data_IF_640002547598
#
_entry.id   IF_640002547598
#
_cell.length_a   1.000
_cell.length_b   1.000
_cell.length_c   1.000
_cell.angle_alpha   90.00
_cell.angle_beta   90.00
_cell.angle_gamma   90.00
#
_symmetry.space_group_name_H-M   'P 1'
#
loop_
_entity.id
_entity.type
_entity.pdbx_description
1 polymer ?
#
# COMPACT_ATOMS: atom_id res chain seq x y z
N UNK A 1 -17.35 29.45 -3.22
CA UNK A 1 -18.08 29.17 -2.12
C UNK A 1 -17.55 27.99 -1.42
N UNK A 2 -17.42 27.74 -0.02
CA UNK A 2 -17.00 27.03 0.83
C UNK A 2 -18.28 25.88 1.44
N UNK A 3 -18.50 24.93 0.81
CA UNK A 3 -19.50 23.78 1.23
C UNK A 3 -18.79 23.48 2.46
N UNK A 4 -19.51 23.39 3.50
CA UNK A 4 -19.25 22.69 4.94
C UNK A 4 -19.58 21.53 5.06
N UNK A 5 -19.46 20.24 5.03
CA UNK A 5 -20.22 18.62 5.49
C UNK A 5 -20.00 18.50 7.12
N UNK A 6 -21.22 19.38 7.70
CA UNK A 6 -21.58 18.33 9.01
C UNK A 6 -21.70 16.82 9.07
N UNK A 7 -22.25 15.96 8.13
CA UNK A 7 -22.12 14.69 7.80
C UNK A 7 -21.33 13.85 8.22
N UNK A 8 -19.51 14.89 7.80
CA UNK A 8 -18.68 13.80 8.19
C UNK A 8 -18.06 14.09 9.01
N UNK A 9 -18.86 14.27 10.01
CA UNK A 9 -18.74 15.12 11.54
C UNK A 9 -19.74 13.86 12.67
N UNK A 10 -19.43 12.39 12.23
CA UNK A 10 -20.26 11.43 12.53
C UNK A 10 -20.35 11.30 14.35
N UNK A 11 -19.50 11.92 14.85
CA UNK A 11 -19.56 12.16 16.37
C UNK A 11 -21.12 12.61 17.06
N UNK A 12 -21.33 14.11 16.09
CA UNK A 12 -22.60 14.34 16.45
C UNK A 12 -23.47 13.63 16.55
N UNK A 13 -23.75 12.71 15.60
CA UNK A 13 -24.63 11.03 15.51
C UNK A 13 -24.78 10.46 17.00
N UNK A 14 -23.82 10.54 17.90
CA UNK A 14 -24.03 9.56 18.62
C UNK A 14 -24.83 10.09 20.10
N UNK A 15 -25.80 11.28 19.92
CA UNK A 15 -26.26 11.91 21.12
C UNK A 15 -27.20 12.85 20.63
N UNK A 16 -28.53 12.47 20.18
CA UNK A 16 -29.44 13.15 18.78
C UNK A 16 -30.00 13.71 20.32
N UNK A 17 -30.22 13.95 21.18
CA UNK A 17 -31.12 14.75 21.99
C UNK A 17 -30.78 16.43 22.51
N UNK A 18 -28.98 15.88 21.94
CA UNK A 18 -28.28 17.31 21.92
C UNK A 18 -27.59 18.17 20.98
N UNK A 19 -27.70 16.91 20.32
CA UNK A 19 -27.25 17.67 18.12
C UNK A 19 -28.07 17.16 16.90
N UNK A 20 -28.06 18.18 16.71
CA UNK A 20 -29.34 17.90 15.12
C UNK A 20 -28.73 18.41 13.67
N UNK A 21 -28.24 17.44 13.19
CA UNK A 21 -27.59 18.10 11.98
C UNK A 21 -28.97 18.33 10.96
N UNK A 22 -28.70 19.59 10.64
CA UNK A 22 -29.29 19.80 9.25
C UNK A 22 -28.93 19.54 8.23
N UNK A 23 -29.71 18.79 7.18
CA UNK A 23 -29.46 18.39 5.98
C UNK A 23 -29.24 18.97 5.18
N UNK A 24 -28.32 19.90 4.60
CA UNK A 24 -28.59 20.80 3.52
C UNK A 24 -28.54 19.46 2.28
N UNK A 25 -28.60 20.35 0.69
CA UNK A 25 -28.59 19.33 0.03
C UNK A 25 -27.03 19.89 -0.81
N UNK A 26 -26.66 19.37 -1.17
CA UNK A 26 -24.93 19.51 -2.01
C UNK A 26 -25.21 20.81 -3.03
N UNK A 27 -24.71 21.72 -2.78
CA UNK A 27 -24.56 22.83 -3.93
C UNK A 27 -23.55 23.13 -5.16
N UNK A 28 -22.82 22.27 -4.77
CA UNK A 28 -21.31 22.01 -5.72
C UNK A 28 -21.49 20.54 -6.82
N UNK A 29 -21.87 21.21 -8.12
CA UNK A 29 -21.45 20.18 -9.04
C UNK A 29 -19.77 19.90 -9.18
N UNK A 30 -19.23 18.66 -9.00
CA UNK A 30 -17.64 17.98 -9.38
C UNK A 30 -17.91 16.97 -10.70
N UNK A 31 -18.73 17.50 -11.91
CA UNK A 31 -18.27 16.80 -12.69
C UNK A 31 -16.93 16.86 -13.58
N UNK A 32 -16.55 18.13 -13.38
CA UNK A 32 -15.26 18.39 -13.50
C UNK A 32 -14.10 17.72 -12.96
N UNK A 33 -14.28 17.02 -11.78
CA UNK A 33 -13.43 17.02 -10.90
C UNK A 33 -12.92 15.47 -10.98
N UNK A 34 -12.16 14.33 -10.87
CA UNK A 34 -11.74 13.40 -10.73
C UNK A 34 -10.64 13.14 -9.44
N UNK A 35 -11.57 12.22 -8.28
CA UNK A 35 -10.16 11.35 -7.52
C UNK A 35 -9.31 10.77 -8.19
N UNK A 36 -8.10 10.82 -8.04
CA UNK A 36 -7.18 9.52 -8.65
C UNK A 36 -6.65 9.09 -7.18
N UNK A 37 -7.11 7.65 -6.95
CA UNK A 37 -6.72 7.30 -5.22
C UNK A 37 -5.30 6.16 -5.61
N UNK A 38 -4.30 6.21 -5.14
CA UNK A 38 -3.24 5.69 -4.87
C UNK A 38 -3.38 4.84 -3.78
N UNK A 39 -3.67 3.39 -3.84
CA UNK A 39 -4.04 2.71 -2.51
C UNK A 39 -2.45 2.07 -1.74
N UNK A 40 -2.00 3.30 -1.00
CA UNK A 40 -0.72 2.98 -0.17
C UNK A 40 -1.00 3.66 1.42
N UNK A 41 -0.23 3.22 2.23
CA UNK A 41 -0.17 3.25 3.38
C UNK A 41 0.52 4.61 3.87
N UNK A 42 -0.21 5.46 4.06
CA UNK A 42 1.05 6.87 4.45
C UNK A 42 0.96 7.55 5.98
N UNK A 43 1.33 6.24 6.80
CA UNK A 43 1.49 6.41 7.83
C UNK A 43 2.86 6.19 7.92
N UNK A 44 3.64 7.32 9.14
CA UNK A 44 4.89 7.47 9.08
C UNK A 44 5.71 5.85 9.37
N UNK A 45 5.05 5.33 10.17
CA UNK A 45 5.49 3.68 10.60
C UNK A 45 6.19 2.77 9.09
N UNK A 46 4.98 2.87 8.43
CA UNK A 46 4.69 2.40 6.87
C UNK A 46 5.56 3.07 5.91
N UNK A 47 5.15 4.18 5.90
CA UNK A 47 6.13 4.77 5.02
C UNK A 47 7.65 5.49 4.55
N UNK A 48 8.16 5.17 6.37
CA UNK A 48 9.68 5.67 6.66
C UNK A 48 10.27 3.92 5.89
N UNK A 49 8.95 2.71 6.09
CA UNK A 49 9.53 1.46 5.60
C UNK A 49 9.63 1.72 3.87
N UNK A 50 9.11 2.72 2.80
CA UNK A 50 9.10 2.85 1.74
C UNK A 50 10.14 3.35 1.21
N UNK A 51 11.19 2.91 0.67
CA UNK A 51 12.20 3.32 -0.22
C UNK A 51 12.40 4.60 -0.77
N UNK A 52 11.21 4.69 -1.97
CA UNK A 52 11.02 5.62 -3.04
C UNK A 52 9.94 6.05 -2.80
N UNK A 53 9.05 6.28 -1.77
CA UNK A 53 7.77 6.87 -1.60
C UNK A 53 7.52 8.00 -1.80
N UNK A 54 8.70 9.33 -1.85
CA UNK A 54 8.68 10.35 -2.01
C UNK A 54 9.13 10.82 -3.99
N UNK A 55 9.75 9.69 -4.12
CA UNK A 55 10.06 9.65 -5.86
C UNK A 55 8.98 9.04 -6.52
N UNK A 56 8.05 8.26 -6.14
CA UNK A 56 7.07 8.08 -6.46
C UNK A 56 5.50 9.31 -6.45
N UNK A 57 5.94 9.78 -5.51
CA UNK A 57 4.42 10.90 -5.75
C UNK A 57 5.56 12.52 -6.32
N UNK A 58 6.98 12.94 -6.42
CA UNK A 58 7.06 13.75 -6.73
C UNK A 58 7.29 12.92 -8.60
N UNK A 59 7.68 12.34 -9.30
CA UNK A 59 7.57 11.66 -10.54
C UNK A 59 5.73 11.66 -10.73
N UNK A 60 5.01 11.21 -10.21
CA UNK A 60 3.37 11.78 -10.21
C UNK A 60 2.88 13.40 -10.19
N UNK A 61 3.88 13.99 -9.70
CA UNK A 61 2.95 15.49 -9.87
C UNK A 61 3.59 16.19 -10.07
N UNK A 62 5.16 15.82 -11.00
CA UNK A 62 5.34 16.69 -12.02
C UNK A 62 5.06 17.43 -13.23
N UNK A 63 4.05 16.26 -13.78
CA UNK A 63 3.44 17.32 -14.64
C UNK A 63 2.15 17.95 -15.04
N UNK A 64 1.90 18.50 -13.32
CA UNK A 64 1.19 19.85 -13.06
C UNK A 64 2.15 20.47 -12.94
N UNK A 65 3.32 20.29 -12.97
CA UNK A 65 4.05 21.88 -12.19
C UNK A 65 3.99 22.42 -11.19
N UNK A 66 3.39 24.10 -11.28
CA UNK A 66 2.91 24.81 -10.23
C UNK A 66 1.65 25.01 -10.08
N UNK A 67 0.59 24.56 -10.88
CA UNK A 67 -0.69 24.18 -10.44
C UNK A 67 -1.27 23.51 -9.42
N UNK A 68 -0.34 22.73 -8.64
CA UNK A 68 -1.19 22.09 -7.68
C UNK A 68 -0.77 22.31 -6.10
N UNK A 69 -1.27 22.08 -5.27
CA UNK A 69 -1.14 22.18 -4.09
C UNK A 69 -0.79 20.61 -3.40
N UNK A 70 0.08 20.49 -2.81
CA UNK A 70 0.50 19.15 -1.86
C UNK A 70 -0.02 19.48 -0.17
N UNK A 71 -0.77 18.11 -0.02
CA UNK A 71 -0.85 18.44 1.78
C UNK A 71 -0.43 17.15 2.46
N UNK A 72 0.19 17.27 3.22
CA UNK A 72 0.72 16.32 4.28
C UNK A 72 1.10 16.79 5.31
N UNK A 73 1.93 15.77 5.76
CA UNK A 73 2.87 16.40 7.06
C UNK A 73 4.04 17.32 7.11
N UNK A 74 3.99 18.57 7.68
CA UNK A 74 4.70 19.82 8.43
C UNK A 74 6.36 19.56 7.56
N UNK A 75 6.70 17.99 8.57
CA UNK A 75 8.40 17.75 8.70
C UNK A 75 8.22 17.39 7.78
N UNK A 76 7.81 16.66 6.51
CA UNK A 76 8.02 16.13 5.57
C UNK A 76 8.22 16.91 4.02
N UNK A 77 7.47 18.05 4.21
CA UNK A 77 7.48 18.67 3.30
C UNK A 77 8.42 18.96 2.39
N UNK A 78 9.71 19.11 3.18
CA UNK A 78 11.31 19.00 2.68
C UNK A 78 11.38 18.37 1.58
N UNK A 79 10.56 17.01 1.55
CA UNK A 79 11.13 16.10 0.21
C UNK A 79 10.08 16.04 -0.74
N UNK A 80 8.92 17.41 -0.99
CA UNK A 80 8.40 17.64 -1.94
C UNK A 80 8.67 18.67 -2.67
N UNK A 81 8.75 17.99 -4.15
CA UNK A 81 9.16 18.65 -5.40
C UNK A 81 8.57 19.72 -5.97
N UNK A 82 7.64 20.42 -5.31
CA UNK A 82 7.02 21.44 -5.40
C UNK A 82 7.04 22.89 -4.83
N UNK A 83 7.07 24.45 -5.30
CA UNK A 83 7.16 25.26 -4.73
C UNK A 83 6.66 25.77 -2.93
N UNK A 84 7.37 26.39 -2.37
CA UNK A 84 7.01 26.17 -0.49
C UNK A 84 5.74 27.00 -0.39
N UNK A 85 5.49 28.05 -1.39
CA UNK A 85 3.62 28.24 -1.70
C UNK A 85 2.95 27.40 -2.23
N UNK A 86 3.26 26.34 -2.33
CA UNK A 86 2.12 25.09 -3.08
C UNK A 86 2.36 23.79 -2.11
N UNK A 87 3.21 23.99 -0.57
CA UNK A 87 2.90 22.86 -0.01
C UNK A 87 1.89 23.39 1.57
N UNK A 88 0.74 22.61 1.59
CA UNK A 88 -0.04 22.80 3.06
C UNK A 88 0.08 21.24 3.80
N UNK A 89 -0.28 21.63 5.32
CA UNK A 89 -0.36 20.54 6.36
C UNK A 89 -1.86 20.46 7.40
N UNK A 90 -2.15 19.51 7.17
CA UNK A 90 -2.91 19.20 8.00
C UNK A 90 -2.81 20.06 9.23
N UNK A 91 -3.93 21.16 10.00
CA UNK A 91 -3.41 21.82 10.74
C UNK A 91 -3.57 23.51 10.13
N UNK A 92 -2.37 23.93 9.13
CA UNK A 92 -2.80 24.97 8.88
C UNK A 92 -3.74 25.30 7.36
N UNK A 93 -3.99 24.18 6.95
CA UNK A 93 -4.46 24.34 5.70
C UNK A 93 -6.52 24.87 5.69
N UNK A 94 -6.50 24.46 7.24
CA UNK A 94 -8.24 24.70 7.73
C UNK A 94 -8.58 26.59 7.65
N UNK A 95 -9.37 26.67 6.96
CA UNK A 95 -9.94 28.42 7.27
C UNK A 95 -8.43 29.18 5.99
N UNK A 96 -7.67 28.23 5.46
CA UNK A 96 -6.64 29.53 4.60
C UNK A 96 -7.32 29.48 3.25
N UNK A 97 -6.88 30.49 2.50
CA UNK A 97 -7.67 30.98 1.31
C UNK A 97 -6.32 31.10 -0.03
N UNK A 98 -5.05 30.77 0.90
CA UNK A 98 -3.65 31.13 -0.08
C UNK A 98 -3.68 29.88 -1.61
N UNK A 99 -4.21 29.29 -1.66
CA UNK A 99 -4.47 28.19 -2.55
C UNK A 99 -5.74 28.55 -3.32
N UNK A 100 -6.60 29.15 -3.36
CA UNK A 100 -7.81 29.37 -3.80
C UNK A 100 -7.61 29.31 -5.21
N UNK A 101 -6.77 29.64 -6.23
CA UNK A 101 -6.27 29.33 -7.50
C UNK A 101 -5.75 28.38 -8.08
N UNK A 102 -5.54 27.38 -7.28
CA UNK A 102 -4.73 26.02 -7.58
C UNK A 102 -5.68 24.97 -8.20
N UNK A 103 -5.67 24.57 -9.56
CA UNK A 103 -5.92 24.00 -10.32
C UNK A 103 -6.19 22.08 -9.48
N UNK A 104 -5.48 21.95 -8.93
CA UNK A 104 -4.97 20.42 -8.54
C UNK A 104 -4.82 20.32 -6.87
N UNK A 105 -4.99 19.09 -6.46
CA UNK A 105 -4.66 19.06 -5.15
C UNK A 105 -4.24 17.34 -4.92
N UNK A 106 -2.88 17.28 -4.44
CA UNK A 106 -2.15 16.23 -3.90
C UNK A 106 -2.20 15.65 -2.31
N UNK A 107 -3.02 14.66 -1.80
CA UNK A 107 -3.00 14.16 -0.35
C UNK A 107 -1.62 13.45 -0.26
N UNK A 108 -1.01 13.38 0.50
CA UNK A 108 0.29 12.25 0.59
C UNK A 108 0.26 11.73 2.34
N UNK A 109 -0.57 12.25 3.28
CA UNK A 109 -0.75 11.54 4.26
C UNK A 109 -1.95 11.87 4.43
N UNK A 110 -2.03 10.24 5.17
CA UNK A 110 -3.67 10.09 6.17
C UNK A 110 -3.20 11.28 7.94
N UNK A 111 -4.03 12.26 7.69
CA UNK A 111 -4.17 12.66 8.86
C UNK A 111 -4.71 12.10 10.15
N UNK A 112 -4.47 11.15 10.62
CA UNK A 112 -5.02 10.47 12.19
C UNK A 112 -4.48 11.11 13.49
N UNK A 113 -5.68 11.23 14.43
CA UNK A 113 -5.40 11.77 15.47
C UNK A 113 -5.22 10.48 16.32
N UNK A 114 -4.14 10.81 17.89
CA UNK A 114 -4.41 9.72 18.54
C UNK A 114 -5.33 8.83 18.84
N UNK A 115 -5.19 7.60 19.15
CA UNK A 115 -6.81 7.01 19.35
C UNK A 115 -7.35 7.22 20.89
N UNK A 116 -6.34 7.84 21.85
CA UNK A 116 -7.04 8.55 23.31
C UNK A 116 -7.92 9.70 22.96
N UNK A 117 -7.46 10.55 21.60
CA UNK A 117 -8.49 11.17 21.10
C UNK A 117 -9.80 11.13 20.79
N UNK A 118 -9.62 10.06 19.37
CA UNK A 118 -10.16 9.79 19.22
C UNK A 118 -11.68 8.45 20.41
N UNK A 119 -11.08 8.40 21.44
CA UNK A 119 -12.39 8.02 22.65
C UNK A 119 -12.49 8.85 23.20
N UNK A 120 -11.97 10.12 23.19
CA UNK A 120 -12.29 11.07 24.57
C UNK A 120 -13.39 12.08 23.42
N UNK A 121 -12.89 12.34 21.88
CA UNK A 121 -13.96 12.71 20.97
C UNK A 121 -15.66 11.43 21.44
N UNK A 122 -15.27 10.15 21.60
CA UNK A 122 -16.41 9.34 21.81
C UNK A 122 -17.32 9.39 22.76
N UNK A 123 -16.70 9.81 24.12
CA UNK A 123 -16.82 10.11 25.38
C UNK A 123 -17.77 11.87 25.77
N UNK A 124 -17.00 12.50 24.82
CA UNK A 124 -17.38 13.76 25.02
C UNK A 124 -18.74 13.66 23.81
N UNK A 125 -19.05 13.41 22.76
CA UNK A 125 -20.30 13.77 22.01
C UNK A 125 -21.44 12.09 22.37
N UNK A 126 -21.09 11.20 22.44
CA UNK A 126 -21.79 10.46 23.17
C UNK A 126 -22.47 10.88 24.66
N UNK A 127 -21.68 11.27 25.44
CA UNK A 127 -22.40 11.50 27.36
C UNK A 127 -22.10 9.66 27.63
N UNK A 128 -21.72 8.77 26.99
CA UNK A 128 -21.90 7.66 27.73
C UNK A 128 -20.87 7.28 28.86
N UNK A 129 -20.54 6.72 29.54
CA UNK A 129 -19.48 6.18 30.54
C UNK A 129 -19.28 4.94 29.43
N UNK A 130 -17.63 4.62 29.34
CA UNK A 130 -17.38 3.33 28.99
C UNK A 130 -17.80 1.72 29.62
N UNK A 131 -19.09 1.47 28.49
CA UNK A 131 -19.21 0.00 29.40
C UNK A 131 -17.82 -0.90 29.94
N UNK A 132 -17.96 -1.38 30.81
CA UNK A 132 -17.20 -2.31 31.50
C UNK A 132 -16.18 -3.20 30.36
N UNK A 133 -16.68 -4.08 29.93
CA UNK A 133 -16.49 -4.55 29.01
C UNK A 133 -15.98 -4.10 27.37
N UNK A 134 -15.95 -2.49 27.20
CA UNK A 134 -15.61 -2.04 25.96
C UNK A 134 -14.02 -2.43 25.29
N UNK A 135 -14.28 -2.98 24.00
CA UNK A 135 -13.06 -3.57 23.72
C UNK A 135 -11.99 -2.40 23.21
N UNK A 136 -11.12 -1.87 23.55
CA UNK A 136 -9.94 -0.79 23.22
C UNK A 136 -8.99 -1.85 22.60
N UNK A 137 -9.08 -2.51 21.45
CA UNK A 137 -8.28 -3.08 20.91
C UNK A 137 -8.65 -2.95 19.49
N UNK A 138 -7.18 -2.99 18.96
CA UNK A 138 -6.96 -2.31 17.54
C UNK A 138 -7.11 -3.24 16.94
N UNK A 139 -6.92 -3.43 15.75
CA UNK A 139 -6.60 -4.79 14.42
C UNK A 139 -5.77 -3.98 13.00
N UNK A 140 -5.14 -4.78 12.34
CA UNK A 140 -4.15 -4.09 11.44
C UNK A 140 -3.94 -5.18 10.35
N UNK A 141 -4.90 -4.80 9.16
CA UNK A 141 -4.96 -5.93 8.32
C UNK A 141 -4.18 -5.59 7.03
N UNK A 142 -4.16 -6.65 6.09
CA UNK A 142 -3.58 -6.86 4.66
C UNK A 142 -1.97 -6.33 4.94
N UNK A 143 -0.84 -6.46 3.92
CA UNK A 143 0.10 -6.66 3.76
C UNK A 143 1.14 -5.91 3.14
N UNK A 144 2.40 -5.07 3.55
CA UNK A 144 3.18 -4.57 3.67
C UNK A 144 2.75 -3.15 2.96
N UNK A 145 2.83 -2.47 1.94
CA UNK A 145 2.44 -1.26 1.68
C UNK A 145 0.50 -0.71 1.58
N UNK A 146 -0.26 -2.07 2.02
CA UNK A 146 -1.24 -2.27 2.16
C UNK A 146 -2.07 -2.58 3.11
N UNK A 147 -0.98 -2.16 3.97
CA UNK A 147 -1.46 -2.29 5.79
C UNK A 147 -2.36 -1.34 5.87
N UNK A 148 -3.20 -1.74 6.52
CA UNK A 148 -4.85 -1.18 7.45
C UNK A 148 -4.68 -1.14 8.93
N UNK A 149 -4.70 0.24 9.68
CA UNK A 149 -5.28 -0.03 10.92
C UNK A 149 -6.44 0.47 11.17
N UNK A 150 -6.82 -0.07 11.97
CA UNK A 150 -8.60 0.27 12.57
C UNK A 150 -8.91 0.14 13.70
N UNK A 151 -9.95 0.26 14.77
CA UNK A 151 -10.44 0.08 15.82
C UNK A 151 -11.14 -1.53 15.52
N UNK A 152 -11.44 -2.11 16.72
CA UNK A 152 -12.37 -3.65 16.65
C UNK A 152 -14.17 -3.06 16.55
N UNK A 153 -13.74 -1.81 17.35
CA UNK A 153 -15.19 -1.27 17.74
C UNK A 153 -15.70 -0.25 16.72
N UNK A 154 -16.82 -0.53 16.20
CA UNK A 154 -17.34 0.02 15.22
C UNK A 154 -17.43 1.14 14.68
N UNK A 155 -18.09 1.70 16.28
CA UNK A 155 -18.39 3.39 16.36
C UNK A 155 -17.48 3.85 16.59
N UNK A 156 -15.78 3.47 17.09
CA UNK A 156 -14.61 4.28 17.07
C UNK A 156 -13.94 4.15 15.78
N UNK A 157 -14.38 3.14 14.85
CA UNK A 157 -13.65 3.03 13.96
C UNK A 157 -14.59 4.19 12.91
N UNK A 158 -15.77 4.05 12.95
CA UNK A 158 -16.30 4.77 12.31
C UNK A 158 -16.32 6.71 12.65
N UNK A 159 -15.86 7.15 13.70
CA UNK A 159 -15.22 8.21 13.92
C UNK A 159 -14.52 8.38 13.49
N UNK A 160 -13.25 7.38 13.56
CA UNK A 160 -12.28 7.92 12.67
C UNK A 160 -12.39 7.91 11.38
N UNK A 161 -12.50 6.99 11.10
CA UNK A 161 -12.94 7.18 9.32
C UNK A 161 -13.47 8.39 8.83
N UNK A 162 -14.69 8.91 9.26
CA UNK A 162 -15.40 10.37 8.90
C UNK A 162 -14.73 11.27 9.37
N UNK A 163 -13.58 10.84 10.39
CA UNK A 163 -12.71 12.42 10.73
C UNK A 163 -11.72 12.25 9.68
N UNK A 164 -11.27 11.40 9.25
CA UNK A 164 -10.13 11.12 7.96
C UNK A 164 -10.92 11.96 7.10
N UNK A 165 -11.77 11.29 6.53
CA UNK A 165 -12.55 12.06 5.55
C UNK A 165 -12.71 13.29 5.33
N UNK A 166 -13.18 13.77 6.17
CA UNK A 166 -13.82 15.37 6.85
C UNK A 166 -12.28 16.41 6.84
N UNK A 167 -11.18 15.68 7.27
CA UNK A 167 -10.03 16.85 7.44
C UNK A 167 -9.12 16.96 5.55
N UNK A 168 -9.68 15.60 4.80
CA UNK A 168 -9.23 15.28 3.57
C UNK A 168 -10.20 16.42 2.54
N UNK A 169 -11.48 16.32 2.78
CA UNK A 169 -12.07 17.05 2.08
C UNK A 169 -12.23 18.61 2.55
N UNK A 170 -12.07 18.42 3.49
CA UNK A 170 -11.53 20.28 3.76
C UNK A 170 -10.21 20.94 3.09
N UNK A 171 -9.29 19.83 2.77
CA UNK A 171 -8.00 19.98 2.01
C UNK A 171 -8.83 20.37 0.64
N UNK A 172 -9.00 19.72 -0.17
CA UNK A 172 -10.05 19.53 -0.99
C UNK A 172 -10.46 20.72 -1.95
N UNK A 173 -11.32 21.00 -0.80
CA UNK A 173 -11.75 22.46 -1.13
C UNK A 173 -11.21 23.63 -0.69
N UNK A 174 -9.76 23.62 -0.65
CA UNK A 174 -8.89 24.93 -0.89
C UNK A 174 -8.57 25.37 -2.39
N UNK A 175 -8.87 24.12 -3.45
CA UNK A 175 -8.37 24.72 -4.60
C UNK A 175 -9.47 24.94 -5.30
N UNK A 176 -9.21 24.97 -6.76
CA UNK A 176 -9.95 25.24 -8.04
C UNK A 176 -11.94 25.87 -6.72
N UNK A 177 -12.06 26.68 -6.21
CA UNK A 177 -12.98 27.29 -5.34
C UNK A 177 -13.83 27.23 -6.13
N UNK A 178 -14.20 27.98 -7.66
CA UNK A 178 -15.03 28.92 -8.20
C UNK A 178 -15.11 27.76 -9.59
N UNK A 179 -15.24 26.25 -8.87
CA UNK A 179 -15.33 25.10 -10.08
C UNK A 179 -14.90 25.40 -11.80
N UNK A 180 -13.87 25.95 -11.77
CA UNK A 180 -13.93 26.10 -13.13
C UNK A 180 -12.93 25.83 -14.02
N UNK A 181 -12.26 24.85 -13.13
CA UNK A 181 -11.23 23.86 -14.01
C UNK A 181 -11.38 22.69 -13.89
N UNK A 182 -11.02 21.88 -15.11
CA UNK A 182 -10.86 20.38 -14.86
C UNK A 182 -9.66 20.17 -13.96
N UNK A 183 -10.31 19.26 -12.40
CA UNK A 183 -9.36 19.33 -11.40
C UNK A 183 -9.02 17.82 -10.96
N UNK A 184 -7.78 16.99 -10.90
CA UNK A 184 -7.07 16.20 -10.38
C UNK A 184 -6.84 16.42 -8.90
N UNK A 185 -7.56 15.82 -7.95
CA UNK A 185 -7.16 14.98 -6.27
C UNK A 185 -6.54 13.53 -6.74
N UNK A 186 -5.41 13.65 -6.29
CA UNK A 186 -4.84 12.38 -5.98
C UNK A 186 -4.57 12.45 -4.27
N UNK A 187 -5.26 11.34 -4.21
CA UNK A 187 -5.08 10.59 -2.88
C UNK A 187 -4.15 9.53 -2.58
N UNK A 188 -3.34 9.54 -1.67
CA UNK A 188 -2.31 8.57 -1.28
C UNK A 188 -2.89 7.93 -0.03
N UNK A 189 -4.54 7.15 -0.10
CA UNK A 189 -4.49 6.28 1.22
C UNK A 189 -5.57 5.31 0.63
N UNK A 190 -5.10 4.37 1.56
CA UNK A 190 -4.95 2.16 1.33
C UNK A 190 -6.59 2.30 1.88
N UNK A 191 -7.37 2.93 2.69
CA UNK A 191 -8.43 2.65 3.28
C UNK A 191 -9.51 3.54 2.09
N UNK A 192 -10.42 2.47 2.01
CA UNK A 192 -11.40 2.68 0.50
C UNK A 192 -12.96 2.95 1.46
N UNK A 193 -13.39 3.35 2.53
CA UNK A 193 -14.17 3.74 3.08
C UNK A 193 -13.99 5.27 3.29
N UNK A 194 -13.05 5.76 3.22
CA UNK A 194 -12.47 6.80 3.96
C UNK A 194 -12.58 7.50 1.84
N UNK A 195 -12.43 6.94 1.36
CA UNK A 195 -12.15 7.07 -0.37
C UNK A 195 -13.86 7.40 -0.82
N UNK A 196 -14.78 6.45 -0.28
CA UNK A 196 -16.17 6.07 -0.74
C UNK A 196 -16.72 7.74 0.27
N UNK A 197 -16.66 7.94 1.50
CA UNK A 197 -17.18 9.07 1.84
C UNK A 197 -16.94 10.72 1.21
N UNK A 198 -15.21 10.79 1.09
CA UNK A 198 -15.07 11.57 0.02
C UNK A 198 -16.04 11.97 -1.53
N UNK A 199 -15.92 10.51 -1.90
CA UNK A 199 -16.75 10.86 -3.32
C UNK A 199 -18.40 10.83 -2.90
N UNK A 200 -18.90 10.67 -1.43
CA UNK A 200 -20.31 10.78 -1.49
C UNK A 200 -20.70 11.85 -1.28
N UNK A 201 -19.54 13.25 -0.56
CA UNK A 201 -19.56 14.43 -0.66
C UNK A 201 -19.71 15.34 -1.99
N UNK A 202 -18.75 14.82 -2.99
CA UNK A 202 -18.40 15.60 -4.38
C UNK A 202 -19.58 14.85 -5.57
N UNK A 203 -20.67 15.73 -5.46
CA UNK A 203 -21.29 14.94 -6.56
C UNK A 203 -20.93 15.03 -8.03
N UNK A 204 -21.12 13.92 -9.10
CA UNK A 204 -20.26 14.04 -10.32
C UNK A 204 -19.41 13.46 -10.41
N UNK A 205 -18.12 13.50 -9.08
CA UNK A 205 -17.09 13.55 -9.51
C UNK A 205 -16.71 12.22 -10.04
N UNK A 206 -15.57 11.87 -10.82
CA UNK A 206 -15.32 10.51 -11.11
C UNK A 206 -14.34 10.08 -10.43
N UNK A 207 -14.06 8.90 -10.00
CA UNK A 207 -13.37 8.34 -9.08
C UNK A 207 -12.34 7.22 -10.05
N UNK A 208 -10.88 7.13 -9.98
CA UNK A 208 -10.42 6.12 -10.64
C UNK A 208 -9.09 5.85 -9.54
N UNK A 209 -9.03 4.28 -9.20
CA UNK A 209 -8.02 3.72 -8.42
C UNK A 209 -7.19 3.54 -9.22
N UNK A 210 -5.82 4.07 -8.87
CA UNK A 210 -4.51 3.48 -9.34
C UNK A 210 -3.97 1.87 -9.29
N UNK A 211 -4.46 1.07 -10.05
CA UNK A 211 -3.84 -0.24 -9.78
C UNK A 211 -2.07 -0.60 -10.22
N UNK A 212 -1.62 0.11 -9.12
CA UNK A 212 0.20 0.17 -9.75
C UNK A 212 0.41 -1.50 -9.31
N UNK A 213 1.38 -1.63 -9.86
CA UNK A 213 1.63 -3.57 -9.53
C UNK A 213 2.86 -3.44 -8.39
N UNK A 214 2.75 -4.95 -7.70
CA UNK A 214 3.82 -4.50 -6.39
C UNK A 214 5.07 -3.89 -6.16
N UNK A 215 5.59 -3.59 -7.28
CA UNK A 215 7.34 -3.15 -7.57
C UNK A 215 6.85 -1.54 -7.43
N UNK A 216 5.81 -1.06 -7.31
CA UNK A 216 5.75 0.58 -7.74
C UNK A 216 6.56 1.64 -6.30
N UNK A 217 6.31 0.53 -5.37
CA UNK A 217 6.76 1.18 -4.00
C UNK A 217 7.48 -0.32 -3.21
N UNK A 218 9.02 0.03 -3.05
CA UNK A 218 9.97 -0.26 -3.07
C UNK A 218 10.07 -0.39 -1.34
N UNK A 219 9.75 -1.58 -0.43
CA UNK A 219 9.81 -1.53 0.93
C UNK A 219 11.44 -2.25 1.04
N UNK A 220 11.57 -1.45 1.90
CA UNK A 220 12.68 -2.02 2.97
C UNK A 220 12.60 -3.35 3.47
N UNK A 221 13.92 -4.28 2.97
CA UNK A 221 13.76 -5.39 3.81
C UNK A 221 14.19 -5.62 4.61
N UNK A 222 13.02 -6.26 5.65
CA UNK A 222 13.24 -6.99 6.81
C UNK A 222 14.47 -7.68 7.05
N UNK A 223 14.66 -7.36 8.12
CA UNK A 223 15.46 -8.87 8.84
C UNK A 223 15.02 -10.25 8.71
N UNK A 224 14.21 -10.52 8.42
CA UNK A 224 13.21 -11.76 8.16
C UNK A 224 13.17 -11.80 6.98
N UNK A 225 12.70 -11.13 6.60
CA UNK A 225 13.29 -11.22 4.13
C UNK A 225 14.31 -11.56 3.87
N UNK A 226 15.31 -10.69 4.38
CA UNK A 226 16.65 -11.52 4.89
C UNK A 226 16.91 -12.31 5.37
N UNK A 227 16.76 -13.10 6.26
CA UNK A 227 16.85 -14.42 6.50
C UNK A 227 16.09 -15.56 5.74
N UNK A 228 15.12 -15.22 4.82
CA UNK A 228 14.57 -16.07 4.13
C UNK A 228 15.18 -16.18 3.03
N UNK A 229 15.52 -14.83 2.59
CA UNK A 229 15.85 -15.03 1.08
C UNK A 229 17.65 -15.65 1.48
N UNK A 230 18.43 -15.46 2.42
CA UNK A 230 19.69 -16.34 3.25
C UNK A 230 18.99 -17.90 3.03
N UNK A 231 18.35 -18.04 3.69
CA UNK A 231 17.82 -19.50 3.85
C UNK A 231 17.08 -20.30 2.14
N UNK A 232 16.50 -19.15 1.13
CA UNK A 232 16.37 -19.34 0.14
C UNK A 232 18.09 -19.76 -0.87
N UNK A 233 18.91 -18.88 -0.49
CA UNK A 233 19.99 -19.56 -1.40
C UNK A 233 21.16 -20.22 -0.52
N UNK A 234 20.73 -20.60 0.47
CA UNK A 234 21.57 -21.37 1.27
C UNK A 234 20.46 -23.09 0.46
N UNK A 235 19.54 -23.17 0.44
CA UNK A 235 18.28 -24.32 0.19
C UNK A 235 18.74 -24.79 -0.84
N UNK A 236 18.86 -26.68 -0.35
CA UNK A 236 19.12 -27.84 -1.13
C UNK A 236 18.73 -27.60 -3.06
N UNK A 237 17.90 -26.52 -3.35
CA UNK A 237 17.01 -26.35 -4.40
C UNK A 237 17.59 -25.62 -5.20
N UNK A 238 18.29 -24.38 -4.41
CA UNK A 238 19.17 -23.51 -5.10
C UNK A 238 20.81 -23.99 -5.30
N UNK A 239 20.93 -24.56 -5.06
CA UNK A 239 22.39 -25.76 -4.98
C UNK A 239 22.40 -26.45 -5.94
N UNK A 240 21.46 -27.26 -6.13
CA UNK A 240 20.84 -28.11 -7.20
C UNK A 240 20.61 -27.28 -8.61
N UNK A 241 20.81 -26.75 -8.71
CA UNK A 241 20.08 -25.27 -9.79
C UNK A 241 21.34 -24.64 -10.09
N UNK A 242 22.57 -25.00 -9.29
CA UNK A 242 23.59 -24.45 -9.90
C UNK A 242 24.40 -25.46 -10.15
N UNK A 243 24.27 -26.32 -9.33
CA UNK A 243 24.90 -27.72 -9.81
C UNK A 243 24.67 -27.87 -11.28
N UNK A 244 23.21 -27.79 -11.79
CA UNK A 244 22.76 -28.12 -13.21
C UNK A 244 23.77 -27.23 -14.29
N UNK A 245 23.72 -25.44 -13.69
CA UNK A 245 24.52 -24.83 -14.24
C UNK A 245 25.81 -25.21 -14.20
N UNK A 246 26.58 -25.99 -13.71
CA UNK A 246 27.81 -26.05 -13.93
C UNK A 246 28.31 -26.75 -14.76
N UNK A 247 26.98 -28.02 -14.40
CA UNK A 247 27.42 -29.33 -15.34
C UNK A 247 27.07 -28.91 -17.08
N UNK A 248 25.98 -27.57 -17.13
CA UNK A 248 25.72 -27.07 -18.49
C UNK A 248 26.71 -26.49 -19.04
N UNK A 249 27.72 -25.71 -18.46
CA UNK A 249 29.13 -25.06 -18.64
C UNK A 249 30.45 -26.36 -18.73
N UNK A 250 30.24 -27.13 -18.63
CA UNK A 250 31.18 -28.18 -18.57
C UNK A 250 31.46 -28.81 -17.45
N UNK A 251 31.69 -27.88 -16.48
CA UNK A 251 31.97 -28.79 -15.12
C UNK A 251 31.59 -30.28 -14.35
N UNK A 252 31.80 -30.36 -14.01
CA UNK A 252 31.31 -31.88 -13.26
C UNK A 252 31.53 -33.64 -14.39
N UNK A 253 31.66 -33.23 -15.20
CA UNK A 253 32.02 -34.52 -16.37
C UNK A 253 31.83 -36.03 -15.81
N UNK A 254 32.31 -36.36 -14.33
CA UNK A 254 31.91 -37.25 -14.00
C UNK A 254 30.69 -37.60 -13.48
N UNK A 255 29.92 -36.61 -13.28
CA UNK A 255 28.72 -37.03 -12.86
C UNK A 255 27.15 -37.56 -14.03
N UNK A 256 27.88 -37.13 -15.62
CA UNK A 256 27.15 -37.51 -16.49
C UNK A 256 27.72 -39.06 -17.16
N UNK A 257 26.47 -40.02 -17.34
CA UNK A 257 26.65 -41.08 -18.05
C UNK A 257 27.22 -41.13 -19.67
N UNK A 258 27.06 -42.39 -20.29
CA UNK A 258 27.33 -42.71 -21.54
C UNK A 258 26.02 -41.89 -22.73
N UNK A 259 25.08 -41.99 -21.54
CA UNK A 259 24.02 -41.40 -22.37
C UNK A 259 23.61 -40.25 -22.08
N UNK A 260 24.36 -39.61 -21.78
CA UNK A 260 23.58 -37.72 -21.65
C UNK A 260 22.75 -37.56 -20.11
N UNK A 261 22.85 -38.47 -19.22
CA UNK A 261 21.90 -38.42 -17.94
C UNK A 261 22.63 -38.51 -16.48
N UNK A 262 22.24 -38.18 -15.55
CA UNK A 262 22.96 -38.22 -14.05
C UNK A 262 21.80 -38.29 -13.51
N UNK A 263 22.45 -39.29 -12.99
CA UNK A 263 21.61 -40.55 -11.47
C UNK A 263 21.43 -39.61 -10.57
N UNK A 264 19.90 -40.20 -10.05
CA UNK A 264 19.33 -38.71 -8.77
C UNK A 264 20.16 -39.04 -7.90
N UNK A 265 20.47 -40.19 -8.02
CA UNK A 265 21.46 -41.09 -6.18
C UNK A 265 22.55 -40.27 -5.87
N UNK A 266 23.70 -40.14 -6.86
CA UNK A 266 24.97 -39.52 -7.33
C UNK A 266 24.51 -37.85 -6.64
N UNK A 267 23.85 -36.94 -7.00
CA UNK A 267 23.41 -35.84 -7.55
C UNK A 267 22.85 -35.42 -5.74
N UNK A 268 21.98 -36.53 -4.99
CA UNK A 268 21.22 -36.61 -3.62
C UNK A 268 22.83 -36.56 -3.14
N UNK A 269 23.19 -37.36 -2.99
CA UNK A 269 24.83 -37.80 -2.18
C UNK A 269 25.54 -36.24 -2.21
N UNK A 270 25.97 -35.83 -3.18
CA UNK A 270 26.37 -34.46 -3.64
C UNK A 270 25.29 -33.69 -2.64
N UNK A 271 24.46 -33.43 -2.63
CA UNK A 271 23.60 -32.30 -2.10
C UNK A 271 23.78 -32.42 -0.49
N UNK A 272 24.26 -33.80 -0.45
CA UNK A 272 24.18 -34.23 1.00
C UNK A 272 22.49 -34.79 1.76
N UNK A 273 22.26 -34.96 0.83
CA UNK A 273 20.45 -35.28 1.42
C UNK A 273 20.43 -37.16 1.57
N UNK A 274 20.40 -37.69 2.84
CA UNK A 274 20.22 -38.66 2.42
C UNK A 274 18.95 -39.85 2.75
N UNK A 275 17.98 -39.03 2.46
CA UNK A 275 16.92 -39.91 1.66
C UNK A 275 16.15 -39.52 0.45
N UNK A 276 15.68 -40.13 -0.38
CA UNK A 276 15.11 -39.93 -1.79
C UNK A 276 13.56 -39.41 -1.47
N UNK A 277 12.78 -38.93 -1.10
CA UNK A 277 11.96 -38.80 -0.19
C UNK A 277 12.04 -37.35 0.22
N UNK A 278 13.18 -36.66 0.91
CA UNK A 278 13.78 -35.36 1.13
C UNK A 278 14.33 -34.87 0.14
N UNK A 279 14.74 -35.42 -1.18
CA UNK A 279 15.52 -35.05 -2.01
C UNK A 279 13.89 -34.27 -2.62
N UNK A 280 13.48 -35.42 -3.34
CA UNK A 280 12.31 -34.94 -4.04
C UNK A 280 11.08 -33.85 -3.26
N UNK A 281 10.96 -33.82 -2.42
CA UNK A 281 10.18 -32.75 -1.71
C UNK A 281 10.81 -31.63 -1.38
N UNK A 282 12.38 -31.40 -1.15
CA UNK A 282 12.63 -30.13 -0.58
C UNK A 282 14.00 -29.37 -2.12
N UNK A 283 13.72 -30.38 -3.26
CA UNK A 283 14.62 -30.01 -4.44
C UNK A 283 13.52 -30.37 -5.60
N UNK A 284 13.42 -31.66 -6.40
CA UNK A 284 12.24 -32.12 -7.08
C UNK A 284 11.41 -31.07 -7.70
N UNK A 285 10.59 -31.22 -6.35
CA UNK A 285 9.20 -30.47 -6.55
C UNK A 285 8.94 -29.09 -6.13
N UNK A 286 10.23 -28.62 -6.19
CA UNK A 286 10.06 -27.12 -6.16
C UNK A 286 9.81 -26.28 -7.27
N UNK A 287 9.01 -24.95 -7.00
CA UNK A 287 8.28 -24.26 -8.41
C UNK A 287 9.85 -23.47 -9.38
N UNK A 288 10.74 -22.99 -8.30
CA UNK A 288 11.88 -22.67 -9.25
C UNK A 288 12.97 -23.61 -9.94
N UNK A 289 12.93 -25.15 -9.15
CA UNK A 289 14.01 -26.04 -10.15
C UNK A 289 12.60 -26.62 -11.43
N UNK A 290 11.67 -26.64 -11.13
CA UNK A 290 10.52 -26.60 -12.03
C UNK A 290 10.82 -25.81 -13.42
N UNK A 291 10.78 -25.06 -12.83
CA UNK A 291 11.09 -23.56 -14.08
C UNK A 291 12.08 -23.89 -14.52
N UNK A 292 13.40 -23.89 -13.76
CA UNK A 292 14.58 -23.75 -14.03
C UNK A 292 14.77 -24.89 -15.49
N UNK A 293 14.33 -26.52 -15.26
CA UNK A 293 14.53 -27.41 -15.78
C UNK A 293 13.30 -27.13 -17.25
N UNK A 294 12.53 -26.54 -17.21
CA UNK A 294 11.40 -26.65 -18.08
C UNK A 294 11.85 -25.57 -19.26
N UNK A 295 12.72 -24.53 -18.79
CA UNK A 295 13.00 -22.93 -19.73
C UNK A 295 14.89 -23.86 -20.52
N UNK A 296 14.95 -25.68 -20.16
CA UNK A 296 16.54 -25.44 -20.24
C UNK A 296 16.06 -27.00 -21.16
N UNK A 297 14.82 -27.65 -21.50
CA UNK A 297 14.46 -28.66 -21.52
C UNK A 297 14.95 -29.79 -21.15
N UNK A 298 15.37 -29.79 -19.45
CA UNK A 298 15.80 -30.69 -18.75
C UNK A 298 14.82 -31.49 -18.16
N UNK A 299 14.56 -33.05 -18.19
CA UNK A 299 13.61 -34.37 -17.65
C UNK A 299 14.32 -34.30 -16.45
N UNK A 300 13.41 -33.84 -15.70
CA UNK A 300 13.47 -34.65 -14.16
C UNK A 300 12.56 -36.38 -13.31
N UNK A 301 12.18 -37.01 -14.95
CA UNK A 301 11.02 -38.03 -14.54
C UNK A 301 12.06 -39.18 -14.20
N UNK A 302 11.71 -40.17 -13.21
CA UNK A 302 12.47 -41.48 -13.26
C UNK A 302 13.85 -41.42 -12.22
N UNK A 303 14.61 -42.34 -12.48
CA UNK A 303 16.09 -42.43 -12.14
C UNK A 303 16.64 -41.75 -12.24
N UNK A 304 16.68 -40.67 -13.40
CA UNK A 304 17.71 -40.26 -13.76
C UNK A 304 17.29 -38.85 -13.93
N UNK A 305 18.16 -37.67 -14.66
CA UNK A 305 17.89 -36.33 -15.19
C UNK A 305 18.55 -36.46 -16.10
N UNK A 306 17.85 -36.25 -17.44
CA UNK A 306 18.17 -36.23 -18.90
C UNK A 306 18.24 -34.93 -19.09
N UNK A 307 19.26 -34.31 -19.55
CA UNK A 307 20.33 -33.37 -20.24
C UNK A 307 19.59 -33.26 -21.76
N UNK A 308 19.78 -32.02 -22.08
CA UNK A 308 19.19 -31.79 -23.82
C UNK A 308 20.75 -32.28 -24.52
N UNK A 309 20.39 -33.08 -25.63
CA UNK A 309 21.51 -32.82 -26.56
C UNK A 309 21.93 -31.58 -26.89
N UNK A 310 23.25 -31.44 -26.53
CA UNK A 310 23.69 -30.66 -27.46
C UNK A 310 23.96 -30.51 -28.70
N UNK A 311 23.27 -29.84 -29.57
CA UNK A 311 23.36 -30.09 -31.11
C UNK A 311 24.77 -29.42 -31.53
#
# INVERSE_FOLDING_TARGET
MLDASGELQSAYSLNQEEFALQHCGKVLDHSHWKIINVPVTTTTAIKDKIINFYDVVNSALKKYGNDILVVGKKDEMCLIDVPEENKGYFGNITGSNQWYDKKNIAIIQTHNLSDVDYILKYLHYGKDSIEEAFPLTCKCNGRAVKRIYSFTDKRLEKIRVFWIASEIYQAVKRVNRNMKYDTDVFIFINNTDVIDLIKSQMENCLVETVNYDSNMFIMEKSKQDSYVEALKQDSYASRFIDFLAEIQNGLHPEFIDKQHRIPKVRVREYLGIKSSGNFSNKVLNKSEVILYCQARDINLSGQYIRLPYAG
#
